data_IF_661474901569
#
_entry.id   IF_661474901569
#
_cell.length_a   1.000
_cell.length_b   1.000
_cell.length_c   1.000
_cell.angle_alpha   90.00
_cell.angle_beta   90.00
_cell.angle_gamma   90.00
#
_symmetry.space_group_name_H-M   'P 1'
#
loop_
_entity.id
_entity.type
_entity.pdbx_description
1 polymer ?
#
# COMPACT_ATOMS: atom_id res chain seq x y z
N UNK A 1 4.60 -1.51 -30.32
CA UNK A 1 3.74 -3.00 -29.76
C UNK A 1 4.13 -2.86 -28.37
N UNK A 2 2.57 -2.52 -27.96
CA UNK A 2 2.49 -1.64 -26.67
C UNK A 2 2.47 -3.16 -24.96
N UNK A 3 2.89 -3.82 -25.41
CA UNK A 3 2.83 -5.16 -24.17
C UNK A 3 4.13 -6.04 -24.55
N UNK A 4 4.30 -6.42 -23.97
CA UNK A 4 5.13 -7.96 -23.68
C UNK A 4 4.90 -9.07 -23.28
N UNK A 5 4.54 -9.88 -23.86
CA UNK A 5 4.43 -11.10 -22.87
C UNK A 5 5.74 -12.03 -22.47
N UNK A 6 5.86 -12.27 -21.12
CA UNK A 6 6.76 -13.08 -20.73
C UNK A 6 6.19 -14.04 -19.99
N UNK A 7 4.89 -14.19 -19.34
CA UNK A 7 3.95 -15.17 -18.51
C UNK A 7 4.65 -16.34 -18.59
N UNK A 8 4.76 -17.24 -19.69
CA UNK A 8 5.35 -18.72 -20.14
C UNK A 8 6.74 -18.64 -19.61
N UNK A 9 7.55 -17.35 -19.29
CA UNK A 9 9.14 -17.94 -18.93
C UNK A 9 9.39 -17.93 -17.33
N UNK A 10 9.19 -18.72 -16.81
CA UNK A 10 9.23 -19.42 -15.46
C UNK A 10 10.81 -19.08 -14.94
N UNK A 11 11.25 -19.52 -16.31
CA UNK A 11 13.13 -19.70 -15.98
C UNK A 11 14.50 -18.93 -16.58
N UNK A 12 13.29 -17.00 -16.80
CA UNK A 12 13.69 -16.27 -17.22
C UNK A 12 14.69 -15.29 -15.99
N UNK A 13 16.13 -14.96 -16.76
CA UNK A 13 16.74 -14.26 -15.58
C UNK A 13 17.28 -13.07 -16.01
N UNK A 14 16.85 -12.89 -17.45
CA UNK A 14 17.22 -11.44 -17.89
C UNK A 14 16.20 -11.03 -18.66
N UNK A 15 15.56 -9.71 -18.70
CA UNK A 15 14.54 -9.28 -19.19
C UNK A 15 14.55 -7.75 -19.61
N UNK A 16 15.66 -7.23 -20.89
CA UNK A 16 15.53 -6.19 -21.57
C UNK A 16 15.04 -5.56 -22.61
N UNK A 17 14.32 -4.51 -22.38
CA UNK A 17 12.97 -3.59 -23.36
C UNK A 17 13.23 -2.24 -23.51
N UNK A 18 14.71 -2.05 -23.15
CA UNK A 18 14.98 -0.40 -23.23
C UNK A 18 14.68 0.02 -24.34
N UNK A 19 14.14 0.85 -24.67
CA UNK A 19 13.89 1.82 -25.54
C UNK A 19 12.74 1.61 -26.80
N UNK A 20 11.21 1.64 -26.24
CA UNK A 20 10.23 0.72 -26.39
C UNK A 20 9.26 1.84 -26.15
N UNK A 21 7.91 1.60 -26.76
CA UNK A 21 6.84 2.39 -26.45
C UNK A 21 5.81 1.11 -25.31
N UNK A 22 6.19 0.36 -24.71
CA UNK A 22 5.73 -1.02 -23.77
C UNK A 22 4.93 0.24 -22.63
N UNK A 23 3.82 -0.05 -22.97
CA UNK A 23 2.85 0.26 -21.77
C UNK A 23 2.35 0.13 -20.49
N UNK A 24 2.70 -1.26 -20.79
CA UNK A 24 2.63 -2.25 -19.30
C UNK A 24 3.49 -4.04 -19.59
N UNK A 25 4.18 -4.40 -18.65
CA UNK A 25 4.62 -5.72 -18.57
C UNK A 25 4.32 -6.13 -17.18
N UNK A 26 4.43 -7.65 -17.27
CA UNK A 26 3.55 -8.03 -15.76
C UNK A 26 4.91 -9.39 -16.36
N UNK A 27 5.73 -9.21 -14.63
CA UNK A 27 6.59 -9.91 -14.80
C UNK A 27 6.47 -10.87 -13.41
N UNK A 28 4.88 -10.83 -12.63
CA UNK A 28 4.73 -11.82 -11.40
C UNK A 28 5.06 -13.70 -11.91
N UNK A 29 5.11 -14.04 -12.85
CA UNK A 29 5.59 -15.09 -13.37
C UNK A 29 6.98 -15.14 -13.80
N UNK A 30 7.64 -14.86 -13.47
CA UNK A 30 9.05 -14.92 -13.87
C UNK A 30 10.01 -15.11 -12.07
N UNK A 31 9.72 -15.52 -11.40
CA UNK A 31 10.59 -15.24 -10.22
C UNK A 31 11.75 -15.80 -10.21
N UNK A 32 12.69 -16.41 -11.29
CA UNK A 32 14.43 -16.69 -11.23
C UNK A 32 14.53 -14.63 -11.54
N UNK A 33 13.84 -14.23 -12.37
CA UNK A 33 13.89 -12.66 -12.78
C UNK A 33 15.07 -11.90 -12.25
N UNK A 34 16.61 -11.99 -12.81
CA UNK A 34 17.34 -11.01 -11.19
C UNK A 34 17.96 -9.39 -11.93
N UNK A 35 17.79 -10.12 -13.68
CA UNK A 35 18.26 -8.16 -14.23
C UNK A 35 16.78 -7.82 -15.02
N UNK A 36 16.60 -6.74 -14.59
CA UNK A 36 15.36 -5.88 -15.32
C UNK A 36 15.47 -4.41 -15.78
N UNK A 37 15.39 -4.44 -17.50
CA UNK A 37 15.55 -3.07 -17.76
C UNK A 37 14.75 -3.03 -18.54
N UNK A 38 13.94 -1.42 -18.64
CA UNK A 38 13.08 -1.43 -19.17
C UNK A 38 12.91 0.71 -19.15
N UNK A 39 14.34 1.09 -19.34
CA UNK A 39 14.26 2.03 -19.19
C UNK A 39 13.57 3.11 -20.77
N UNK A 40 13.37 3.71 -21.30
CA UNK A 40 12.48 4.67 -21.76
C UNK A 40 11.85 3.80 -22.76
N UNK A 41 10.38 3.99 -21.45
CA UNK A 41 8.74 3.29 -22.23
C UNK A 41 7.92 3.74 -21.64
N UNK A 42 7.01 3.36 -22.02
CA UNK A 42 5.40 4.45 -21.25
C UNK A 42 4.93 3.52 -20.16
N UNK A 43 5.76 2.84 -19.51
CA UNK A 43 5.49 2.22 -17.93
C UNK A 43 4.55 4.00 -17.22
N UNK A 44 3.51 2.97 -17.02
CA UNK A 44 2.69 3.87 -15.55
C UNK A 44 2.84 3.07 -14.29
N UNK A 45 3.02 1.73 -14.06
CA UNK A 45 2.88 1.46 -13.07
C UNK A 45 3.92 0.00 -13.84
N UNK A 46 4.87 -0.22 -12.03
CA UNK A 46 5.36 -1.66 -12.62
C UNK A 46 5.59 -2.30 -10.76
N UNK A 47 5.24 -3.43 -11.05
CA UNK A 47 5.13 -4.23 -9.86
C UNK A 47 6.27 -5.55 -10.07
N UNK A 48 7.38 -5.76 -9.06
CA UNK A 48 8.37 -6.52 -9.25
C UNK A 48 8.33 -7.14 -7.84
N UNK A 49 7.15 -7.84 -6.75
CA UNK A 49 7.10 -8.21 -5.59
C UNK A 49 7.29 -9.52 -5.65
N UNK A 50 7.15 -9.81 -6.88
CA UNK A 50 7.33 -11.46 -7.41
C UNK A 50 8.31 -12.32 -7.52
N UNK A 51 9.06 -11.21 -7.55
CA UNK A 51 10.54 -11.22 -8.73
C UNK A 51 11.93 -11.22 -7.08
N UNK A 52 11.64 -12.18 -6.29
CA UNK A 52 12.90 -12.43 -5.06
C UNK A 52 14.37 -12.44 -6.20
N UNK A 53 14.31 -12.76 -6.43
CA UNK A 53 15.71 -12.98 -7.29
C UNK A 53 16.57 -11.78 -7.80
N UNK A 54 15.89 -10.66 -8.26
CA UNK A 54 15.98 -9.37 -8.40
C UNK A 54 16.84 -8.93 -7.77
N UNK A 55 18.29 -8.75 -8.58
CA UNK A 55 19.58 -8.11 -8.51
C UNK A 55 19.81 -6.45 -8.75
N UNK A 56 19.28 -6.38 -10.22
CA UNK A 56 19.58 -5.10 -11.15
C UNK A 56 18.06 -4.10 -11.56
N UNK A 57 17.39 -3.25 -11.37
CA UNK A 57 16.47 -2.89 -11.84
C UNK A 57 17.07 -1.48 -12.35
N UNK A 58 16.48 -1.07 -14.04
CA UNK A 58 16.29 -0.12 -14.56
C UNK A 58 15.29 -0.15 -14.83
N UNK A 59 14.26 1.48 -14.77
CA UNK A 59 12.99 1.81 -14.83
C UNK A 59 13.02 3.60 -15.56
N UNK A 60 13.80 3.89 -15.43
CA UNK A 60 14.23 5.35 -15.93
C UNK A 60 13.70 5.90 -17.17
N UNK A 61 12.83 7.03 -17.17
CA UNK A 61 12.43 7.64 -18.59
C UNK A 61 11.31 6.77 -18.73
N UNK A 62 9.82 6.88 -17.57
CA UNK A 62 8.89 6.20 -18.01
C UNK A 62 8.06 7.41 -17.75
N UNK A 63 6.62 7.12 -17.33
CA UNK A 63 5.71 7.50 -16.84
C UNK A 63 5.28 7.05 -15.35
N UNK A 64 5.79 6.78 -14.90
CA UNK A 64 5.79 5.70 -13.29
C UNK A 64 4.63 6.53 -12.28
N UNK A 65 3.42 6.45 -12.20
CA UNK A 65 2.73 7.20 -10.81
C UNK A 65 3.16 6.18 -9.57
N UNK A 66 3.16 4.65 -9.64
CA UNK A 66 3.16 3.63 -8.84
C UNK A 66 4.22 2.77 -9.10
N UNK A 67 5.47 2.47 -8.19
CA UNK A 67 6.64 1.40 -8.44
C UNK A 67 6.69 0.63 -7.02
N UNK A 68 6.23 -0.71 -7.15
CA UNK A 68 6.59 -1.46 -6.06
C UNK A 68 8.00 -2.63 -6.42
N UNK A 69 8.50 -2.61 -5.68
CA UNK A 69 9.70 -3.33 -5.27
C UNK A 69 9.75 -4.05 -4.27
N UNK A 70 8.90 -4.25 -2.72
CA UNK A 70 8.74 -5.11 -2.39
C UNK A 70 8.76 -6.40 -2.11
N UNK A 71 9.97 -6.83 -2.93
CA UNK A 71 9.66 -8.22 -3.17
C UNK A 71 10.29 -9.42 -1.58
N UNK A 72 10.71 -8.98 -0.96
CA UNK A 72 11.20 -9.85 0.38
C UNK A 72 12.52 -9.96 0.48
N UNK A 73 13.07 -9.21 -0.41
CA UNK A 73 14.68 -9.35 -0.93
C UNK A 73 15.39 -8.57 -1.30
N UNK A 74 14.76 -7.15 -0.97
CA UNK A 74 15.65 -5.28 -1.26
C UNK A 74 16.56 -5.50 -1.13
N UNK A 75 17.58 -6.71 -0.21
CA UNK A 75 18.51 -6.38 0.30
C UNK A 75 19.92 -7.14 -0.28
N UNK A 76 18.94 -7.51 -1.96
CA UNK A 76 19.94 -8.22 -2.43
C UNK A 76 19.63 -7.16 -4.29
N UNK A 77 18.84 -6.03 -3.80
CA UNK A 77 18.52 -5.35 -5.07
C UNK A 77 19.95 -4.27 -5.17
N UNK A 78 20.86 -4.69 -5.51
CA UNK A 78 22.22 -3.76 -5.80
C UNK A 78 21.97 -2.92 -6.35
N UNK A 79 21.63 -2.93 -7.10
CA UNK A 79 21.41 -1.85 -8.46
C UNK A 79 20.01 -1.09 -8.77
N UNK A 80 19.50 0.07 -8.57
CA UNK A 80 18.00 0.84 -9.15
C UNK A 80 17.85 1.64 -9.57
N UNK A 81 17.35 2.06 -10.06
CA UNK A 81 17.47 3.11 -11.14
C UNK A 81 15.84 3.91 -11.45
N UNK A 82 15.14 4.74 -11.04
CA UNK A 82 13.72 4.97 -11.10
C UNK A 82 13.63 6.34 -11.36
N UNK A 83 15.12 7.65 -12.32
CA UNK A 83 15.08 8.54 -12.27
C UNK A 83 13.79 8.80 -13.39
N UNK A 84 13.54 10.43 -13.86
CA UNK A 84 12.85 10.53 -14.98
C UNK A 84 11.39 10.04 -15.07
N UNK A 85 11.40 9.84 -13.64
CA UNK A 85 9.10 9.08 -13.67
C UNK A 85 8.62 10.76 -13.26
N UNK A 86 7.90 11.98 -13.74
CA UNK A 86 7.94 12.95 -13.11
C UNK A 86 6.74 12.81 -11.90
N UNK A 87 5.43 11.96 -12.53
CA UNK A 87 4.52 11.53 -11.54
C UNK A 87 4.54 10.56 -10.98
N UNK A 88 6.13 9.94 -10.01
CA UNK A 88 6.33 8.90 -9.13
C UNK A 88 6.47 9.89 -7.66
N UNK A 89 4.94 9.97 -7.00
CA UNK A 89 5.62 9.66 -5.82
C UNK A 89 5.88 8.67 -4.40
N UNK A 90 5.93 7.38 -4.75
CA UNK A 90 6.21 6.46 -3.72
C UNK A 90 6.39 5.40 -4.39
N UNK A 91 7.56 5.00 -4.11
CA UNK A 91 8.16 3.61 -4.18
C UNK A 91 8.10 2.88 -3.15
N UNK A 92 7.61 1.52 -2.95
CA UNK A 92 7.43 0.49 -2.25
C UNK A 92 8.49 0.06 -2.31
N UNK A 93 9.10 -0.18 -0.93
CA UNK A 93 10.28 -1.15 -0.61
C UNK A 93 9.77 -2.08 0.98
N UNK A 94 10.86 -2.78 0.84
CA UNK A 94 10.30 -4.04 2.26
C UNK A 94 10.37 -3.33 3.54
N UNK A 95 9.25 -3.75 4.25
CA UNK A 95 9.47 -3.09 5.55
C UNK A 95 10.38 -3.49 6.37
N UNK A 96 11.04 -2.37 7.28
CA UNK A 96 12.18 -2.53 8.06
C UNK A 96 13.40 -2.32 7.40
N UNK A 97 13.41 -2.17 6.09
CA UNK A 97 14.95 -2.19 5.18
C UNK A 97 15.37 -0.70 4.90
N UNK A 98 16.18 -0.29 4.64
CA UNK A 98 17.19 0.74 4.92
C UNK A 98 17.66 0.61 3.32
N UNK A 99 17.49 0.87 2.00
CA UNK A 99 17.85 1.09 0.83
C UNK A 99 19.37 1.06 0.98
N UNK A 100 20.37 1.00 -0.26
CA UNK A 100 21.21 1.08 -0.60
C UNK A 100 21.54 2.68 -1.22
N UNK A 101 22.69 3.60 -1.06
CA UNK A 101 22.86 4.52 -1.10
C UNK A 101 23.11 5.14 -2.73
N UNK A 102 23.26 4.03 -3.19
CA UNK A 102 23.52 3.80 -4.86
C UNK A 102 22.22 3.83 -5.44
N UNK A 103 21.06 3.72 -5.01
CA UNK A 103 19.86 3.50 -5.67
C UNK A 103 19.49 5.17 -6.09
N UNK A 104 18.61 5.28 -7.39
CA UNK A 104 18.48 6.85 -7.92
C UNK A 104 17.40 6.49 -8.03
N UNK A 105 16.14 7.68 -7.85
CA UNK A 105 15.06 8.13 -7.91
C UNK A 105 14.61 9.71 -8.47
N UNK A 106 13.09 10.23 -8.84
CA UNK A 106 13.48 11.63 -8.61
C UNK A 106 12.98 11.93 -7.42
N UNK A 107 13.21 13.56 -7.25
CA UNK A 107 12.76 14.20 -5.97
C UNK A 107 11.34 14.33 -5.73
N UNK A 108 10.45 14.21 -6.43
CA UNK A 108 9.30 13.66 -6.33
C UNK A 108 9.02 12.41 -5.64
N UNK A 109 9.50 11.21 -5.98
CA UNK A 109 8.90 10.15 -5.14
C UNK A 109 10.30 9.56 -3.98
N UNK A 110 9.09 8.92 -2.70
CA UNK A 110 9.72 8.67 -1.28
C UNK A 110 9.76 7.08 -1.47
N UNK A 111 10.85 6.75 -0.69
CA UNK A 111 11.13 5.38 -0.43
C UNK A 111 9.85 5.43 0.42
N UNK A 112 9.36 4.16 0.70
CA UNK A 112 7.69 3.96 1.80
C UNK A 112 7.36 2.32 1.85
N UNK A 113 7.72 1.71 3.00
CA UNK A 113 7.29 0.81 3.76
C UNK A 113 5.57 0.44 2.70
N UNK A 114 4.62 1.00 2.77
CA UNK A 114 3.44 1.23 2.50
C UNK A 114 3.01 2.11 1.32
N UNK A 115 3.57 1.97 0.03
CA UNK A 115 2.63 3.50 -0.63
C UNK A 115 1.09 2.96 -0.94
N UNK A 116 0.45 1.98 -0.24
CA UNK A 116 -0.42 1.73 -1.02
C UNK A 116 -1.81 2.66 0.39
N UNK A 117 -1.18 4.60 0.59
CA UNK A 117 -2.20 4.68 1.18
C UNK A 117 -2.87 5.65 0.23
N UNK A 118 -4.32 5.09 0.39
CA UNK A 118 -5.59 5.47 0.63
C UNK A 118 -6.32 4.54 0.01
N UNK A 119 -6.52 3.78 -0.91
CA UNK A 119 -7.68 3.48 -1.50
C UNK A 119 -8.23 1.09 -1.78
N UNK A 120 -7.17 0.52 -1.36
CA UNK A 120 -7.33 -0.31 -1.28
C UNK A 120 -7.07 -1.62 -0.04
N UNK A 121 -6.39 -1.41 1.05
CA UNK A 121 -6.65 -2.03 2.09
C UNK A 121 -7.39 -1.23 2.76
N UNK A 122 -7.83 0.10 2.86
CA UNK A 122 -8.88 0.73 3.61
C UNK A 122 -9.99 -0.05 3.34
N UNK A 123 -10.00 -0.09 1.99
CA UNK A 123 -11.67 -0.92 1.51
C UNK A 123 -11.56 -2.26 2.21
N UNK A 124 -10.82 -3.24 2.05
CA UNK A 124 -10.76 -4.28 2.51
C UNK A 124 -10.85 -4.41 3.83
N UNK A 125 -10.63 -3.22 4.64
CA UNK A 125 -10.33 -3.37 6.59
C UNK A 125 -11.84 -2.77 6.69
N UNK A 126 -11.88 -1.96 5.60
CA UNK A 126 -13.64 -1.31 6.19
C UNK A 126 -14.73 -2.35 5.89
N UNK A 127 -14.37 -3.15 4.64
CA UNK A 127 -15.43 -4.57 4.71
C UNK A 127 -14.83 -5.42 5.95
N UNK A 128 -13.88 -5.68 6.83
CA UNK A 128 -13.43 -6.14 7.42
C UNK A 128 -14.06 -5.73 9.01
N UNK A 129 -14.71 -4.63 9.19
CA UNK A 129 -15.58 -3.96 10.58
C UNK A 129 -16.78 -4.37 10.61
N UNK A 130 -17.53 -4.93 11.76
CA UNK A 130 -18.56 -4.86 11.90
C UNK A 130 -18.90 -3.80 13.33
N UNK A 131 -19.93 -2.82 12.84
CA UNK A 131 -20.28 -1.91 14.41
C UNK A 131 -21.27 -2.19 14.56
N UNK A 132 -21.63 -2.60 15.84
CA UNK A 132 -22.75 -2.83 16.72
C UNK A 132 -23.35 -2.27 17.82
N UNK A 133 -24.35 -2.19 18.61
CA UNK A 133 -25.82 -1.65 17.46
C UNK A 133 -25.17 -0.37 17.26
N UNK A 134 -25.99 0.11 15.63
CA UNK A 134 -26.21 1.32 15.08
C UNK A 134 -27.78 1.29 15.04
N UNK A 135 -28.48 2.39 15.61
CA UNK A 135 -28.36 3.31 16.42
C UNK A 135 -27.57 2.25 18.35
N UNK A 136 -27.11 3.69 18.96
CA UNK A 136 -26.28 3.16 20.08
C UNK A 136 -27.37 3.64 21.27
N UNK A 137 -27.24 2.99 22.46
CA UNK A 137 -28.11 3.19 23.77
C UNK A 137 -26.61 3.61 24.34
N UNK A 138 -26.13 2.49 24.81
CA UNK A 138 -25.06 2.63 25.80
C UNK A 138 -24.01 2.27 25.69
N UNK A 139 -24.16 0.80 25.18
CA UNK A 139 -22.23 0.45 24.56
C UNK A 139 -22.60 0.38 23.05
N UNK A 140 -20.86 0.20 22.58
CA UNK A 140 -20.52 -0.03 21.00
C UNK A 140 -19.80 -1.32 21.30
N UNK A 141 -20.15 -2.14 20.54
CA UNK A 141 -18.87 -2.81 19.91
C UNK A 141 -18.22 -3.11 18.68
N UNK A 142 -17.44 -3.69 18.24
CA UNK A 142 -16.13 -3.39 17.21
C UNK A 142 -15.96 -4.74 17.15
N UNK A 143 -16.28 -5.38 15.92
CA UNK A 143 -15.82 -6.54 15.48
C UNK A 143 -15.24 -6.86 14.18
N UNK A 144 -14.23 -7.35 14.81
CA UNK A 144 -12.71 -7.50 13.18
C UNK A 144 -13.06 -9.10 12.50
N UNK A 145 -13.42 -9.25 11.54
CA UNK A 145 -12.92 -10.49 10.71
C UNK A 145 -11.87 -10.93 11.18
N UNK A 146 -11.77 -12.28 11.00
CA UNK A 146 -10.24 -13.12 11.29
C UNK A 146 -9.35 -13.30 10.88
N UNK A 147 -8.52 -12.78 11.55
CA UNK A 147 -6.73 -12.14 11.11
C UNK A 147 -6.42 -10.94 11.17
N UNK A 148 -7.51 -10.27 11.51
CA UNK A 148 -7.09 -8.89 12.02
C UNK A 148 -7.03 -8.73 13.08
N UNK A 149 -6.40 -7.28 14.09
CA UNK A 149 -5.84 -7.20 15.34
C UNK A 149 -6.29 -5.86 15.47
N UNK A 150 -7.10 -5.69 16.41
CA UNK A 150 -7.69 -4.40 17.27
C UNK A 150 -5.98 -3.49 17.51
N UNK A 151 -6.23 -2.37 17.07
CA UNK A 151 -5.34 -1.39 17.90
C UNK A 151 -5.41 -0.15 18.58
N UNK A 152 -6.09 0.83 18.44
CA UNK A 152 -7.14 1.72 18.96
C UNK A 152 -8.67 1.86 18.10
N UNK A 153 -9.32 2.78 18.74
CA UNK A 153 -10.21 3.54 18.37
C UNK A 153 -10.35 5.13 18.91
N UNK A 154 -10.94 5.47 18.01
CA UNK A 154 -11.05 7.45 18.29
C UNK A 154 -12.82 7.32 18.03
N UNK A 155 -13.35 8.64 18.71
CA UNK A 155 -14.61 9.10 18.48
C UNK A 155 -14.87 10.15 18.12
N UNK A 156 -15.44 11.47 17.04
CA UNK A 156 -15.02 12.95 16.82
C UNK A 156 -16.62 13.14 17.07
N UNK A 157 -16.69 14.21 17.33
CA UNK A 157 -18.10 14.33 17.36
C UNK A 157 -18.40 15.72 15.68
N UNK A 158 -19.60 15.90 15.00
CA UNK A 158 -19.15 16.46 13.69
C UNK A 158 -18.12 17.68 13.64
N UNK A 159 -17.78 18.56 14.51
CA UNK A 159 -16.70 19.28 14.20
C UNK A 159 -15.84 18.90 14.17
N UNK A 160 -15.55 17.74 14.11
CA UNK A 160 -14.12 17.19 14.50
C UNK A 160 -13.07 17.39 15.26
N UNK A 161 -13.69 17.50 16.32
CA UNK A 161 -12.95 17.17 17.80
C UNK A 161 -12.91 15.97 18.44
N UNK A 162 -11.75 14.94 18.49
CA UNK A 162 -11.71 14.38 19.08
C UNK A 162 -12.58 14.32 20.78
N UNK A 163 -13.52 13.10 20.73
CA UNK A 163 -14.23 13.27 22.52
C UNK A 163 -13.64 12.07 22.92
N UNK A 164 -13.42 10.40 22.45
CA UNK A 164 -12.47 9.93 23.13
C UNK A 164 -11.38 9.06 22.40
N UNK A 165 -10.35 8.51 22.76
CA UNK A 165 -9.37 7.41 22.39
C UNK A 165 -9.79 6.41 23.60
N UNK A 166 -9.25 4.94 23.26
CA UNK A 166 -9.48 3.84 23.49
C UNK A 166 -9.02 2.71 22.69
N UNK A 167 -7.86 1.51 23.67
CA UNK A 167 -7.28 -0.07 22.89
C UNK A 167 -8.43 -0.94 23.55
N UNK A 168 -9.80 -0.68 23.99
CA UNK A 168 -10.82 -1.45 23.57
C UNK A 168 -11.36 -1.37 22.54
N UNK A 169 -11.88 -2.91 21.83
CA UNK A 169 -12.90 -2.79 20.99
C UNK A 169 -14.54 -2.83 21.41
N UNK A 170 -14.85 -2.73 22.72
CA UNK A 170 -15.83 -2.32 23.08
C UNK A 170 -15.90 -1.12 24.15
N UNK A 171 -16.42 0.48 23.85
CA UNK A 171 -16.90 1.73 24.53
C UNK A 171 -18.16 1.87 24.83
N UNK A 172 -17.79 2.58 26.09
CA UNK A 172 -18.79 2.92 26.64
C UNK A 172 -19.82 4.25 26.53
N UNK A 173 -20.90 4.46 25.84
CA UNK A 173 -21.64 5.72 25.55
C UNK A 173 -22.62 6.28 26.09
N UNK A 174 -22.57 5.47 27.17
CA UNK A 174 -23.70 6.09 28.04
C UNK A 174 -23.69 7.59 28.36
N UNK A 175 -22.80 7.86 28.87
CA UNK A 175 -23.07 9.78 28.82
C UNK A 175 -22.63 10.44 27.70
N UNK A 176 -22.95 9.74 26.53
CA UNK A 176 -22.71 11.12 25.26
C UNK A 176 -24.28 11.48 24.92
N UNK A 177 -23.82 12.61 24.46
CA UNK A 177 -24.94 13.30 23.72
C UNK A 177 -25.97 12.63 22.86
N UNK A 178 -26.81 12.43 22.83
CA UNK A 178 -27.90 11.98 21.51
C UNK A 178 -27.29 12.97 20.03
N UNK A 179 -26.64 12.29 19.25
CA UNK A 179 -26.28 12.48 18.39
C UNK A 179 -25.74 12.17 17.49
N UNK A 180 -25.02 12.54 15.95
CA UNK A 180 -23.62 11.60 15.40
C UNK A 180 -22.41 12.23 15.59
N UNK A 181 -21.35 10.78 15.36
CA UNK A 181 -20.47 10.95 16.02
C UNK A 181 -19.63 10.15 14.37
N UNK A 182 -18.33 10.40 14.29
CA UNK A 182 -17.44 9.22 13.49
C UNK A 182 -16.31 8.60 14.51
N UNK A 183 -16.75 7.09 13.72
CA UNK A 183 -16.03 6.41 14.65
C UNK A 183 -14.72 5.96 13.60
N UNK A 184 -13.22 6.78 14.24
CA UNK A 184 -11.81 6.20 13.22
C UNK A 184 -11.60 4.62 14.07
N UNK A 185 -11.52 3.76 13.55
CA UNK A 185 -10.66 2.13 13.99
C UNK A 185 -9.43 2.51 13.32
N UNK A 186 -8.42 1.54 14.24
CA UNK A 186 -7.40 1.41 13.35
C UNK A 186 -6.54 -0.27 13.76
N UNK A 187 -5.96 -0.94 12.91
CA UNK A 187 -5.74 -2.13 13.36
C UNK A 187 -4.13 -1.82 13.40
N UNK A 188 -3.51 -3.39 14.07
CA UNK A 188 -2.22 -3.15 14.05
C UNK A 188 -1.05 -2.96 13.37
N UNK A 189 -1.99 -2.90 11.73
CA UNK A 189 -1.16 -3.00 10.49
C UNK A 189 -1.27 -1.12 10.06
N UNK A 190 -1.54 -0.34 10.75
CA UNK A 190 -1.94 0.73 10.79
C UNK A 190 -3.39 1.36 9.69
N UNK A 191 -3.68 0.04 9.19
CA UNK A 191 -5.00 0.47 8.17
C UNK A 191 -5.76 1.09 9.19
N UNK A 192 -6.46 1.97 8.37
CA UNK A 192 -7.71 2.81 8.95
C UNK A 192 -9.39 3.04 8.20
N UNK A 193 -9.77 2.81 9.17
CA UNK A 193 -11.63 2.85 8.40
C UNK A 193 -12.39 3.64 9.93
N UNK A 194 -13.61 4.51 8.84
CA UNK A 194 -14.11 5.71 9.45
C UNK A 194 -15.28 5.10 9.10
N UNK A 195 -16.70 5.08 10.08
CA UNK A 195 -17.43 5.05 10.44
C UNK A 195 -18.49 5.85 11.10
N UNK A 196 -19.70 6.10 10.38
CA UNK A 196 -20.79 6.97 11.20
C UNK A 196 -21.64 6.44 12.01
N UNK A 197 -21.71 6.83 13.39
CA UNK A 197 -22.20 5.66 14.06
C UNK A 197 -23.46 6.74 14.82
N UNK A 198 -24.65 6.34 15.27
CA UNK A 198 -25.79 6.87 15.69
C UNK A 198 -25.71 6.41 17.36
N UNK A 199 -25.80 8.01 17.87
CA UNK A 199 -26.32 7.82 19.41
C UNK A 199 -27.26 8.04 19.38
N UNK A 200 -28.55 7.14 20.10
CA UNK A 200 -30.02 7.94 20.73
C UNK A 200 -29.53 8.24 22.32
#
# INVERSE_FOLDING_TARGET
MSAIDVSAHSALKYLYCDNNSIASVDVSNNPALAYFYCNNNQLTSLDVSNNPALYSLKCNINSLTSLNVANGANANLGTFAAEDNPDLACIQIDQGHTYFTEWTKDDTADYNANCNTASVEDENFNNAINVYPNPIVNTLHIKLVVGQKFKKAQIFNMLGKEVLTTSNSTIDMSSFPSGIYLLKIENTENSVAVRKIVKK
#
